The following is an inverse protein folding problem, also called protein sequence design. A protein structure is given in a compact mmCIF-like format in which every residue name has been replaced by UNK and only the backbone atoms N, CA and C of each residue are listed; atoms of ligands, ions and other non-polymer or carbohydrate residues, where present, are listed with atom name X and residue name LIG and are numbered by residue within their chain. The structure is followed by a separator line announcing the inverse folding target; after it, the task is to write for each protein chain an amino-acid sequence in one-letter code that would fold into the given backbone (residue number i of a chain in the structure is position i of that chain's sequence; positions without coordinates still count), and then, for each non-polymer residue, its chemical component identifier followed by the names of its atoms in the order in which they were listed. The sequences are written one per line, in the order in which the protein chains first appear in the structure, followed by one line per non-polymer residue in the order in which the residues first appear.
data_IF_695373463426
#
_entry.id   IF_695373463426
#
_cell.length_a   1.000
_cell.length_b   1.000
_cell.length_c   1.000
_cell.angle_alpha   90.00
_cell.angle_beta   90.00
_cell.angle_gamma   90.00
#
_symmetry.space_group_name_H-M   'P 1'
#
loop_
_entity.id
_entity.type
_entity.pdbx_description
1 polymer ?
#
# COMPACT_ATOMS: atom_id res chain seq x y z
N UNK A 1 46.05 9.32 0.05
CA UNK A 1 45.54 8.19 0.49
C UNK A 1 43.83 7.98 0.96
N UNK A 2 43.52 9.14 1.85
CA UNK A 2 41.93 9.10 2.08
C UNK A 2 40.83 9.19 0.65
N UNK A 3 41.26 10.40 0.17
CA UNK A 3 40.36 10.26 -1.30
C UNK A 3 40.59 9.57 -2.45
N UNK A 4 41.51 8.22 -2.09
CA UNK A 4 41.34 7.15 -2.97
C UNK A 4 40.71 6.25 -2.56
N UNK A 5 40.09 6.25 -1.08
CA UNK A 5 39.62 5.19 -0.56
C UNK A 5 37.94 5.41 -0.69
N UNK A 6 37.56 6.56 -0.36
CA UNK A 6 35.91 6.72 -0.69
C UNK A 6 35.72 6.96 -2.20
N UNK A 7 36.95 7.73 -3.21
CA UNK A 7 36.61 7.75 -4.81
C UNK A 7 36.57 5.88 -4.79
N UNK A 8 37.38 4.96 -4.54
CA UNK A 8 36.67 3.78 -4.68
C UNK A 8 35.36 3.03 -4.29
N UNK A 9 35.22 3.59 -2.96
CA UNK A 9 33.90 2.67 -1.93
C UNK A 9 33.22 3.47 -3.35
N UNK A 10 33.50 4.57 -4.17
CA UNK A 10 32.16 5.02 -4.62
C UNK A 10 31.78 4.28 -6.24
N UNK A 11 32.64 4.25 -7.01
CA UNK A 11 33.04 3.44 -7.75
C UNK A 11 32.64 1.93 -7.63
N UNK A 12 32.89 1.14 -6.49
CA UNK A 12 32.34 -0.12 -6.26
C UNK A 12 31.00 0.10 -5.40
N UNK A 13 30.31 1.16 -6.01
CA UNK A 13 28.78 1.45 -5.38
C UNK A 13 28.29 0.98 -3.70
N UNK A 14 29.84 1.41 -2.77
CA UNK A 14 29.36 1.04 -1.54
C UNK A 14 28.82 2.47 -0.87
N UNK A 15 27.83 2.82 -0.76
CA UNK A 15 27.58 3.81 -0.25
C UNK A 15 27.32 3.97 1.19
N UNK A 16 26.69 3.33 2.03
CA UNK A 16 26.86 3.23 3.05
C UNK A 16 28.42 3.13 4.00
N UNK A 17 29.14 2.55 3.53
CA UNK A 17 30.68 2.60 3.76
C UNK A 17 31.46 4.01 3.26
N UNK A 18 30.80 4.46 2.20
CA UNK A 18 31.16 5.98 1.73
C UNK A 18 31.10 6.81 2.63
N UNK A 19 30.13 6.59 3.43
CA UNK A 19 29.55 8.09 4.24
C UNK A 19 29.84 7.91 5.67
N UNK A 20 30.31 6.83 6.14
CA UNK A 20 30.31 6.37 7.64
C UNK A 20 31.56 5.16 7.44
N UNK A 21 32.55 5.44 7.10
CA UNK A 21 33.49 4.35 7.37
C UNK A 21 34.48 4.62 8.63
N UNK A 22 34.97 5.64 8.48
CA UNK A 22 35.38 6.28 9.54
C UNK A 22 34.94 6.60 11.06
N UNK A 23 33.54 6.36 11.40
CA UNK A 23 33.04 6.22 12.85
C UNK A 23 33.27 4.84 13.56
N UNK A 24 33.70 3.86 12.41
CA UNK A 24 33.86 2.40 12.94
C UNK A 24 35.12 2.34 13.66
N UNK A 25 34.77 1.60 14.95
CA UNK A 25 36.18 1.64 16.01
C UNK A 25 36.52 0.35 14.94
N UNK A 26 38.30 0.42 15.21
CA UNK A 26 38.91 -0.63 15.29
C UNK A 26 39.45 -1.54 16.11
N UNK A 27 39.07 -2.28 16.14
CA UNK A 27 40.03 -3.28 17.52
C UNK A 27 40.68 -4.57 17.07
N UNK A 28 40.15 -5.14 15.67
CA UNK A 28 40.52 -6.06 15.39
C UNK A 28 40.40 -6.07 13.76
N UNK A 29 40.79 -6.71 12.95
CA UNK A 29 40.85 -6.87 11.54
C UNK A 29 39.48 -7.16 11.02
N UNK A 30 39.14 -8.18 11.84
CA UNK A 30 37.81 -9.09 11.57
C UNK A 30 37.00 -8.27 12.02
N UNK A 31 36.28 -8.06 13.29
CA UNK A 31 35.31 -6.72 13.88
C UNK A 31 35.26 -6.38 13.07
N UNK A 32 36.58 -5.32 12.63
CA UNK A 32 36.32 -4.10 11.98
C UNK A 32 35.93 -4.17 10.44
N UNK A 33 36.10 -5.36 9.99
CA UNK A 33 35.41 -5.70 8.94
C UNK A 33 33.90 -6.11 8.14
N UNK A 34 33.64 -7.29 9.58
CA UNK A 34 32.64 -7.22 9.92
C UNK A 34 31.33 -6.03 10.02
N UNK A 35 31.77 -5.22 10.96
CA UNK A 35 31.07 -3.78 11.04
C UNK A 35 30.95 -2.83 9.86
N UNK A 36 32.20 -2.46 9.07
CA UNK A 36 31.91 -2.07 7.82
C UNK A 36 31.04 -3.08 6.86
N UNK A 37 31.05 -4.81 6.58
CA UNK A 37 30.03 -4.54 6.20
C UNK A 37 28.58 -4.73 6.43
N UNK A 38 28.14 -4.62 7.87
CA UNK A 38 27.09 -4.80 8.53
C UNK A 38 26.37 -2.88 8.06
N UNK A 39 27.71 -2.45 8.12
CA UNK A 39 26.45 -0.49 7.82
C UNK A 39 26.72 -0.72 6.44
N UNK A 40 27.22 -0.83 5.07
CA UNK A 40 26.86 -1.33 3.58
C UNK A 40 25.72 -1.77 3.64
N UNK A 41 25.42 -3.06 3.85
CA UNK A 41 23.81 -3.81 4.22
C UNK A 41 22.80 -3.24 4.80
N UNK A 42 23.03 -2.44 5.94
CA UNK A 42 22.06 -1.59 6.39
C UNK A 42 21.90 -0.11 5.41
N UNK A 43 22.23 0.05 5.13
CA UNK A 43 22.49 1.47 3.29
C UNK A 43 21.39 0.49 2.60
N UNK A 44 21.89 -0.30 1.94
CA UNK A 44 21.25 -1.03 0.50
C UNK A 44 19.85 -1.65 1.40
N UNK A 45 19.92 -1.83 2.33
CA UNK A 45 18.18 -2.37 3.10
C UNK A 45 17.62 -0.98 2.81
N UNK A 46 18.29 -0.17 3.71
CA UNK A 46 17.44 1.52 3.49
C UNK A 46 17.01 1.37 2.22
N UNK A 47 18.00 1.59 1.70
CA UNK A 47 17.67 2.40 -0.13
C UNK A 47 16.69 1.36 -1.27
N UNK A 48 16.71 -0.15 -0.27
CA UNK A 48 15.46 -1.17 -1.63
C UNK A 48 14.80 -0.93 -0.66
N UNK A 49 14.24 -0.41 0.77
CA UNK A 49 12.68 -0.04 1.25
C UNK A 49 12.32 1.31 0.87
N UNK A 50 13.04 2.27 0.78
CA UNK A 50 12.93 3.83 0.07
C UNK A 50 12.26 3.02 -1.11
N UNK A 51 13.41 2.61 -2.51
CA UNK A 51 12.76 2.66 -3.55
C UNK A 51 11.72 1.64 -3.77
N UNK A 52 11.52 0.69 -3.21
CA UNK A 52 9.84 0.08 -3.33
C UNK A 52 8.82 0.75 -2.75
N UNK A 53 8.85 1.62 -1.73
CA UNK A 53 7.90 2.56 -1.18
C UNK A 53 7.71 3.55 -1.73
N UNK A 54 8.41 4.13 -3.08
CA UNK A 54 8.60 4.73 -4.05
C UNK A 54 7.64 4.60 -5.26
N UNK A 55 8.22 3.27 -5.02
CA UNK A 55 7.51 2.54 -6.78
C UNK A 55 6.32 1.70 -6.40
N UNK A 56 5.87 1.76 -4.87
CA UNK A 56 4.61 1.76 -4.71
C UNK A 56 3.03 2.89 -5.29
N UNK A 57 3.77 3.93 -5.31
CA UNK A 57 3.05 5.48 -5.19
C UNK A 57 2.22 5.53 -4.58
N UNK A 58 1.94 5.26 -3.23
CA UNK A 58 1.09 6.08 -2.09
C UNK A 58 1.37 7.44 -2.15
N UNK A 59 0.09 7.74 -2.21
CA UNK A 59 -0.38 9.46 -2.38
C UNK A 59 0.12 9.73 -0.93
N UNK A 60 -0.23 8.92 0.22
CA UNK A 60 0.32 9.42 1.39
C UNK A 60 0.47 8.55 2.25
N UNK A 61 1.90 8.33 2.90
CA UNK A 61 2.50 7.44 3.99
C UNK A 61 1.65 7.41 5.18
N UNK A 62 1.44 6.21 5.67
CA UNK A 62 0.58 6.23 6.95
C UNK A 62 0.83 5.29 7.75
N UNK A 63 1.38 5.36 8.70
CA UNK A 63 2.14 3.93 9.56
C UNK A 63 1.01 3.61 10.43
N UNK A 64 1.35 1.98 10.46
CA UNK A 64 0.56 1.23 11.27
C UNK A 64 0.22 1.72 13.03
N UNK A 65 1.37 2.51 13.24
CA UNK A 65 1.59 3.53 15.09
C UNK A 65 0.21 4.24 14.82
N UNK A 66 0.10 5.05 13.78
CA UNK A 66 -0.59 6.44 13.33
C UNK A 66 -2.21 5.70 13.89
N UNK A 67 -2.08 4.72 13.15
CA UNK A 67 -3.61 3.93 13.14
C UNK A 67 -4.47 3.14 14.76
N UNK A 68 -5.81 4.02 15.07
CA UNK A 68 -6.01 3.60 16.01
C UNK A 68 -7.33 2.54 15.79
N UNK A 69 -6.98 1.39 16.45
CA UNK A 69 -7.75 0.76 16.62
C UNK A 69 -8.97 0.69 16.99
N UNK A 70 -10.42 1.00 16.94
CA UNK A 70 -11.33 1.13 17.71
C UNK A 70 -12.53 -0.41 17.64
N UNK A 71 -13.18 -0.34 18.41
CA UNK A 71 -14.59 -1.31 18.19
C UNK A 71 -15.30 -1.33 17.57
N UNK A 72 -15.38 -0.23 16.39
CA UNK A 72 -15.86 0.00 15.07
C UNK A 72 -15.69 -0.69 14.50
N UNK A 73 -14.37 -1.48 14.15
CA UNK A 73 -13.78 -2.33 13.29
C UNK A 73 -13.98 -3.72 13.33
N UNK A 74 -14.87 -4.01 12.45
CA UNK A 74 -15.67 -5.27 12.52
C UNK A 74 -14.64 -6.49 11.92
N UNK A 75 -13.98 -7.66 12.30
CA UNK A 75 -13.21 -8.41 11.69
C UNK A 75 -13.96 -9.53 11.50
N UNK A 76 -13.99 -10.17 10.37
CA UNK A 76 -14.66 -11.71 10.15
C UNK A 76 -13.61 -12.93 10.85
N UNK A 77 -14.65 -14.04 10.92
CA UNK A 77 -13.80 -14.76 11.75
C UNK A 77 -12.81 -15.44 11.28
N UNK A 78 -11.97 -15.79 11.95
CA UNK A 78 -10.76 -15.95 11.49
C UNK A 78 -9.54 -15.04 11.17
N UNK A 79 -9.80 -13.89 10.79
CA UNK A 79 -9.36 -12.96 10.55
C UNK A 79 -8.30 -11.60 11.97
N UNK A 80 -7.51 -12.25 12.27
CA UNK A 80 -6.84 -10.91 13.56
C UNK A 80 -5.85 -9.84 13.08
N UNK A 81 -5.68 -9.31 13.88
CA UNK A 81 -4.95 -7.83 13.81
C UNK A 81 -3.43 -8.53 13.31
N UNK A 82 -2.90 -9.31 14.05
CA UNK A 82 -1.46 -10.01 14.07
C UNK A 82 -1.78 -10.50 12.42
N UNK A 83 -3.01 -11.44 12.00
CA UNK A 83 -2.78 -11.60 10.66
C UNK A 83 -2.74 -11.20 9.42
N UNK A 84 -3.09 -9.56 9.35
CA UNK A 84 -3.26 -8.53 8.60
C UNK A 84 -1.59 -7.99 8.70
N UNK A 85 -1.00 -7.22 10.00
CA UNK A 85 0.38 -7.03 10.51
C UNK A 85 1.37 -8.08 9.94
N UNK A 86 1.08 -9.20 10.06
CA UNK A 86 2.35 -10.36 9.63
C UNK A 86 2.32 -10.63 8.25
N UNK A 87 1.36 -9.58 7.66
CA UNK A 87 1.21 -9.93 5.89
C UNK A 87 0.57 -11.52 5.86
N UNK A 88 0.17 -12.41 6.62
CA UNK A 88 -0.22 -13.87 6.32
C UNK A 88 -0.89 -14.13 5.04
N UNK A 89 -1.82 -13.39 4.97
CA UNK A 89 -2.99 -13.26 3.47
C UNK A 89 -2.12 -13.37 2.29
N UNK A 90 -0.97 -12.71 2.50
CA UNK A 90 -0.51 -12.36 0.78
C UNK A 90 0.39 -13.90 0.43
N UNK A 91 1.17 -14.55 1.70
CA UNK A 91 1.24 -16.00 0.67
C UNK A 91 0.10 -17.14 -0.05
N UNK A 92 -0.80 -16.30 0.63
CA UNK A 92 -2.15 -17.41 0.79
C UNK A 92 -2.96 -16.86 -0.65
N UNK A 93 -2.80 -15.62 -0.88
CA UNK A 93 -3.65 -15.09 -2.28
C UNK A 93 -5.08 -14.77 -2.08
N UNK A 94 -5.03 -14.76 -0.69
CA UNK A 94 -6.15 -13.90 0.28
C UNK A 94 -6.03 -12.96 -0.04
N UNK A 95 -7.67 -11.74 -0.19
CA UNK A 95 -8.18 -10.55 -0.30
C UNK A 95 -8.12 -10.07 1.21
N UNK A 96 -8.31 -8.77 1.00
CA UNK A 96 -8.79 -7.43 2.27
C UNK A 96 -9.85 -6.84 1.68
N UNK A 97 -10.96 -6.53 2.04
CA UNK A 97 -11.90 -5.93 1.62
C UNK A 97 -12.33 -5.00 2.61
N UNK A 98 -12.27 -3.75 2.94
CA UNK A 98 -12.19 -2.90 3.64
C UNK A 98 -13.80 -2.00 2.98
N UNK A 99 -14.46 -2.12 3.74
CA UNK A 99 -16.13 -1.74 3.79
C UNK A 99 -16.67 -0.49 4.67
N UNK A 100 -17.09 0.53 4.64
CA UNK A 100 -17.78 1.64 5.74
C UNK A 100 -17.81 2.98 5.34
N UNK A 101 -18.29 3.45 6.00
CA UNK A 101 -18.64 5.29 5.82
C UNK A 101 -17.03 5.56 5.18
N UNK A 102 -16.88 6.94 4.54
CA UNK A 102 -16.26 8.01 4.33
C UNK A 102 -15.21 8.99 5.75
N UNK A 103 -14.02 8.67 5.65
CA UNK A 103 -13.55 8.90 6.99
C UNK A 103 -13.34 7.91 8.05
N UNK A 104 -13.64 6.91 7.94
CA UNK A 104 -13.59 6.04 8.97
C UNK A 104 -11.99 4.84 9.53
N UNK A 105 -11.19 5.30 8.51
CA UNK A 105 -9.71 4.92 8.94
C UNK A 105 -9.53 3.61 7.50
N UNK A 106 -10.75 3.22 6.51
CA UNK A 106 -10.11 2.33 5.55
C UNK A 106 -9.16 2.17 4.87
N UNK A 107 -9.00 4.11 4.55
CA UNK A 107 -7.77 3.81 3.52
C UNK A 107 -5.84 3.86 4.38
N UNK A 108 -6.24 4.34 5.43
CA UNK A 108 -5.30 4.24 6.47
C UNK A 108 -4.43 2.86 7.20
N UNK A 109 -5.70 1.88 7.28
CA UNK A 109 -4.89 0.58 7.12
C UNK A 109 -4.98 0.04 6.38
N UNK A 110 -5.47 -0.12 4.84
CA UNK A 110 -4.79 -0.30 3.82
C UNK A 110 -3.47 0.45 3.15
N UNK A 111 -3.07 1.56 3.62
CA UNK A 111 -1.75 1.74 3.24
C UNK A 111 -0.66 1.40 4.63
N UNK A 112 -1.25 1.54 5.59
CA UNK A 112 0.10 0.93 6.56
C UNK A 112 0.15 -0.65 6.42
N UNK A 113 -0.13 -1.31 5.98
CA UNK A 113 -0.28 -2.93 5.33
C UNK A 113 0.44 -2.98 4.39
N UNK A 114 -0.04 -2.19 3.28
CA UNK A 114 1.15 -1.68 2.28
C UNK A 114 2.54 -1.13 2.17
N UNK A 115 2.21 -0.75 2.94
CA UNK A 115 4.04 0.29 3.75
C UNK A 115 4.62 -0.75 3.91
N UNK A 116 3.92 -1.58 5.59
CA UNK A 116 4.90 -2.90 5.94
C UNK A 116 5.03 -4.04 4.84
N UNK A 117 4.07 -4.44 3.80
CA UNK A 117 4.75 -5.26 3.39
C UNK A 117 5.99 -4.71 1.93
N UNK A 118 5.79 -3.45 2.17
CA UNK A 118 7.44 -3.14 0.97
C UNK A 118 8.72 -2.92 2.12
N UNK A 119 8.39 -2.60 3.33
CA UNK A 119 9.45 -3.13 4.82
C UNK A 119 9.47 -4.50 4.63
N UNK A 120 8.91 -5.33 4.21
CA UNK A 120 9.06 -6.56 4.12
C UNK A 120 9.86 -7.34 2.56
N UNK A 121 9.36 -6.21 1.77
CA UNK A 121 10.55 -6.32 0.62
C UNK A 121 9.55 -7.09 -0.67
N UNK A 122 8.04 -7.25 -0.54
CA UNK A 122 7.17 -7.17 -1.20
C UNK A 122 6.91 -6.49 -2.21
N UNK A 123 6.92 -6.74 -3.36
CA UNK A 123 6.48 -5.91 -4.74
C UNK A 123 4.94 -5.87 -4.34
N UNK A 124 4.57 -4.67 -4.14
CA UNK A 124 3.56 -3.53 -4.06
C UNK A 124 3.54 -2.59 -4.61
N UNK A 125 1.48 -1.79 -5.32
CA UNK A 125 1.38 -1.26 -6.06
C UNK A 125 0.33 -0.81 -5.43
N UNK A 126 0.11 0.65 -5.39
CA UNK A 126 -1.19 1.91 -4.76
C UNK A 126 -1.79 2.26 -5.73
N UNK A 127 -3.20 2.29 -5.59
CA UNK A 127 -3.81 2.88 -6.63
C UNK A 127 -5.20 3.56 -6.18
N UNK A 128 -5.86 4.20 -6.36
CA UNK A 128 -7.29 4.57 -6.27
C UNK A 128 -7.47 4.16 -7.55
N UNK A 129 -8.99 3.95 -7.32
CA UNK A 129 -9.52 3.52 -8.23
C UNK A 129 -9.65 4.02 -9.63
N UNK A 130 -10.16 4.95 -9.41
CA UNK A 130 -10.23 6.45 -10.96
C UNK A 130 -8.96 6.86 -11.06
N UNK A 131 -7.82 6.30 -10.68
CA UNK A 131 -5.93 6.58 -11.14
C UNK A 131 -5.49 5.67 -12.00
N UNK A 132 -6.01 4.12 -11.45
CA UNK A 132 -5.84 3.46 -12.28
C UNK A 132 -6.16 2.87 -13.25
N UNK A 133 -8.03 3.12 -13.55
CA UNK A 133 -8.59 3.10 -14.45
C UNK A 133 -7.85 4.07 -15.83
N UNK A 134 -8.17 5.56 -15.02
CA UNK A 134 -6.99 6.37 -16.24
C UNK A 134 -5.81 5.75 -16.97
N UNK A 135 -5.15 5.39 -15.72
CA UNK A 135 -3.74 4.39 -16.55
C UNK A 135 -4.36 3.59 -17.43
N UNK A 136 -5.01 2.43 -17.23
CA UNK A 136 -5.35 1.39 -18.03
C UNK A 136 -6.04 1.68 -19.42
N UNK A 137 -6.61 3.16 -19.22
CA UNK A 137 -7.65 4.10 -20.99
C UNK A 137 -6.12 4.17 -21.49
N UNK A 138 -5.17 5.67 -20.91
CA UNK A 138 -4.18 5.64 -21.74
C UNK A 138 -3.36 4.51 -22.06
N UNK A 139 -3.10 3.64 -21.56
CA UNK A 139 -2.40 2.92 -21.91
C UNK A 139 -2.78 1.85 -23.34
N UNK A 140 -4.12 1.56 -22.81
CA UNK A 140 -5.12 1.30 -23.94
C UNK A 140 -5.18 1.84 -25.45
N UNK A 141 -4.83 3.30 -25.19
CA UNK A 141 -4.92 4.58 -26.41
C UNK A 141 -3.90 4.34 -27.30
N UNK A 142 -2.68 4.13 -26.01
CA UNK A 142 -1.25 4.02 -26.83
C UNK A 142 -0.97 2.43 -27.18
N UNK A 143 -1.28 1.71 -27.52
CA UNK A 143 -0.84 0.00 -27.46
C UNK A 143 -0.17 0.22 -26.84
N UNK A 144 -0.01 0.22 -25.16
CA UNK A 144 0.82 -0.12 -24.69
C UNK A 144 0.10 -1.25 -23.60
N UNK A 145 -1.04 -1.49 -23.08
CA UNK A 145 -1.73 -1.90 -21.94
C UNK A 145 -0.98 -3.89 -21.85
N UNK A 146 -1.08 -4.24 -23.26
CA UNK A 146 -0.06 -5.48 -22.66
C UNK A 146 1.09 -5.37 -21.76
N UNK A 147 2.34 -5.17 -22.46
CA UNK A 147 3.04 -4.75 -21.48
C UNK A 147 2.62 -4.05 -19.92
N UNK A 148 1.80 -3.41 -20.12
CA UNK A 148 1.76 -2.67 -18.57
C UNK A 148 0.97 -3.77 -17.91
N UNK A 149 0.13 -4.60 -18.27
CA UNK A 149 -0.19 -5.93 -17.53
C UNK A 149 0.42 -6.64 -17.27
N UNK A 150 1.54 -6.72 -18.35
CA UNK A 150 3.11 -7.69 -17.82
C UNK A 150 3.46 -7.50 -16.95
N UNK A 151 3.74 -6.52 -16.43
CA UNK A 151 4.23 -5.32 -15.37
C UNK A 151 4.12 -5.79 -14.22
N UNK A 152 2.30 -5.43 -13.87
CA UNK A 152 1.85 -5.87 -13.15
C UNK A 152 1.88 -7.84 -12.34
N UNK A 153 1.91 -8.12 -13.06
CA UNK A 153 2.24 -9.50 -12.87
C UNK A 153 3.35 -9.84 -11.75
N UNK A 154 4.57 -9.00 -11.66
CA UNK A 154 5.35 -8.96 -10.65
C UNK A 154 5.02 -8.75 -9.55
N UNK A 155 3.51 -7.82 -9.30
CA UNK A 155 3.35 -7.59 -7.72
C UNK A 155 2.78 -8.59 -7.19
N UNK A 156 2.97 -8.71 -5.75
CA UNK A 156 2.72 -9.27 -4.99
C UNK A 156 1.44 -8.71 -4.14
N UNK A 157 1.17 -7.35 -4.17
CA UNK A 157 0.52 -6.85 -3.39
C UNK A 157 -0.20 -5.81 -4.17
N UNK A 158 -1.56 -5.61 -4.41
CA UNK A 158 -2.19 -4.11 -5.07
C UNK A 158 -2.94 -3.63 -4.12
N UNK A 159 -3.28 -2.86 -3.77
CA UNK A 159 -4.16 -1.97 -2.77
C UNK A 159 -4.84 -1.15 -3.95
N UNK A 160 -6.12 -1.63 -4.24
CA UNK A 160 -7.04 0.02 -5.12
C UNK A 160 -7.93 0.02 -4.12
N UNK A 161 -7.47 1.49 -3.86
CA UNK A 161 -8.17 2.32 -2.91
C UNK A 161 -9.91 3.21 -3.24
N UNK A 162 -10.48 3.41 -2.77
CA UNK A 162 -11.56 4.24 -3.16
C UNK A 162 -12.50 3.36 -4.41
N UNK A 163 -12.86 2.48 -4.33
CA UNK A 163 -13.66 2.05 -5.01
C UNK A 163 -15.48 2.56 -4.80
N UNK A 164 -15.83 3.03 -5.74
CA UNK A 164 -17.78 3.62 -5.17
C UNK A 164 -17.41 4.97 -5.08
N UNK A 165 -16.20 5.87 -5.10
CA UNK A 165 -16.34 7.18 -4.58
C UNK A 165 -16.67 7.96 -6.50
N UNK A 166 -16.36 7.40 -7.76
CA UNK A 166 -16.49 8.49 -8.97
C UNK A 166 -16.82 7.30 -8.89
N UNK A 167 -17.75 7.38 -10.49
CA UNK A 167 -18.51 6.58 -11.29
C UNK A 167 -17.52 6.53 -12.14
N UNK A 168 -17.01 4.97 -12.73
CA UNK A 168 -15.85 5.19 -13.86
C UNK A 168 -16.67 5.09 -15.46
N UNK A 169 -15.66 5.28 -16.29
CA UNK A 169 -16.54 4.82 -17.52
C UNK A 169 -16.34 4.23 -18.33
N UNK A 170 -17.70 3.46 -18.82
CA UNK A 170 -17.80 1.97 -19.42
C UNK A 170 -16.50 1.11 -19.51
N UNK A 171 -15.21 1.54 -20.55
CA UNK A 171 -14.44 1.37 -20.99
C UNK A 171 -13.12 1.01 -19.86
N UNK A 172 -12.89 2.16 -19.18
CA UNK A 172 -12.09 2.10 -18.20
C UNK A 172 -12.51 0.99 -17.30
N UNK A 173 -14.11 0.64 -16.79
CA UNK A 173 -14.51 -0.17 -15.91
C UNK A 173 -14.09 -1.70 -16.20
N UNK A 174 -14.13 -1.79 -17.70
CA UNK A 174 -14.01 -3.18 -18.38
C UNK A 174 -12.23 -3.48 -18.30
N UNK A 175 -11.35 -2.44 -18.37
CA UNK A 175 -10.27 -2.84 -17.85
C UNK A 175 -10.25 -2.94 -16.54
N UNK A 176 -10.49 -2.08 -15.61
CA UNK A 176 -10.66 -2.58 -14.24
C UNK A 176 -10.41 -3.78 -13.59
N UNK A 177 -11.91 -4.51 -14.88
CA UNK A 177 -12.52 -5.91 -14.19
C UNK A 177 -11.11 -6.78 -14.81
N UNK A 178 -10.74 -6.37 -15.94
CA UNK A 178 -9.30 -7.46 -16.59
C UNK A 178 -8.34 -7.31 -15.53
N UNK A 179 -7.98 -6.43 -15.15
CA UNK A 179 -6.66 -6.43 -14.31
C UNK A 179 -7.09 -7.11 -12.58
N UNK A 180 -8.36 -6.75 -12.14
CA UNK A 180 -8.79 -7.26 -11.09
C UNK A 180 -9.03 -9.20 -11.47
N UNK A 181 -9.75 -9.50 -11.84
CA UNK A 181 -9.63 -10.45 -12.13
C UNK A 181 -8.90 -11.25 -12.92
N UNK A 182 -7.22 -10.84 -13.50
CA UNK A 182 -6.01 -10.74 -13.67
C UNK A 182 -5.50 -11.56 -12.73
N UNK A 183 -5.77 -10.94 -11.39
CA UNK A 183 -5.37 -10.83 -9.90
C UNK A 183 -5.84 -12.37 -8.98
N UNK A 184 -6.85 -12.95 -9.90
CA UNK A 184 -7.54 -13.86 -8.82
C UNK A 184 -6.51 -15.26 -8.91
N UNK A 185 -6.62 -15.30 -7.64
CA UNK A 185 -5.39 -16.65 -6.87
C UNK A 185 -4.20 -16.20 -7.54
N UNK A 186 -3.59 -15.13 -8.11
CA UNK A 186 -1.80 -15.07 -8.43
C UNK A 186 -1.24 -14.30 -7.20
N UNK A 187 -2.26 -13.03 -6.89
CA UNK A 187 -1.95 -12.11 -5.85
C UNK A 187 -2.50 -11.75 -5.23
N UNK A 188 -2.49 -10.64 -3.92
CA UNK A 188 -3.17 -10.44 -3.05
C UNK A 188 -4.00 -8.90 -3.57
N UNK A 189 -5.07 -8.88 -2.75
CA UNK A 189 -5.24 -7.50 -3.45
C UNK A 189 -6.04 -7.13 -1.89
N UNK A 190 -5.73 -5.82 -1.71
CA UNK A 190 -6.64 -5.07 -0.64
C UNK A 190 -7.23 -3.61 -1.40
N UNK A 191 -8.65 -3.98 -1.19
CA UNK A 191 -9.78 -3.15 -1.63
C UNK A 191 -10.67 -2.28 -0.81
N UNK A 192 -10.75 -0.34 -0.69
CA UNK A 192 -11.15 -0.02 0.06
C UNK A 192 -12.75 0.59 -0.60
N UNK A 193 -13.80 0.42 0.32
CA UNK A 193 -14.97 0.72 -0.52
C UNK A 193 -15.82 1.91 0.32
N UNK A 194 -16.49 2.73 0.12
CA UNK A 194 -17.26 3.52 0.65
C UNK A 194 -18.50 3.13 0.49
N UNK A 195 -19.11 2.34 -0.26
CA UNK A 195 -20.33 1.57 -0.72
C UNK A 195 -19.84 0.38 -0.18
N UNK A 196 -21.82 -0.85 0.63
CA UNK A 196 -21.15 -2.10 -0.18
C UNK A 196 -21.62 -2.60 -1.49
N UNK A 197 -21.31 -3.47 -1.59
CA UNK A 197 -20.98 -4.34 -2.98
C UNK A 197 -22.49 -3.97 -3.87
N UNK A 198 -23.54 -4.00 -3.48
CA UNK A 198 -24.62 -3.64 -3.80
C UNK A 198 -24.64 -2.23 -4.58
N UNK A 199 -24.18 -1.36 -3.81
CA UNK A 199 -23.90 -0.14 -4.78
C UNK A 199 -22.83 -0.59 -5.74
N UNK A 200 -21.95 -1.18 -6.18
CA UNK A 200 -20.73 -0.88 -7.18
C UNK A 200 -21.35 -1.14 -8.68
N UNK A 201 -22.83 -1.56 -8.96
CA UNK A 201 -23.01 -1.35 -9.87
C UNK A 201 -23.14 0.16 -10.06
N UNK A 202 -23.64 1.16 -9.57
CA UNK A 202 -24.10 2.23 -9.67
C UNK A 202 -22.62 3.12 -10.51
N UNK A 203 -20.91 2.36 -10.53
CA UNK A 203 -19.61 2.46 -10.16
C UNK A 203 -18.94 2.24 -11.70
N UNK A 204 -19.14 0.79 -11.78
CA UNK A 204 -18.73 -0.06 -12.85
C UNK A 204 -19.41 -0.03 -13.97
N UNK A 205 -21.18 1.08 -14.03
CA UNK A 205 -22.03 0.87 -15.16
C UNK A 205 -22.73 -0.59 -15.62
N UNK A 206 -22.26 -1.69 -15.66
CA UNK A 206 -22.76 -3.10 -15.91
C UNK A 206 -22.61 -4.30 -14.95
N UNK A 207 -24.36 -4.41 -14.55
CA UNK A 207 -24.56 -5.13 -13.48
C UNK A 207 -24.06 -6.83 -13.41
N UNK A 208 -23.99 -7.12 -14.91
CA UNK A 208 -23.15 -8.56 -15.13
C UNK A 208 -21.21 -8.64 -14.59
N UNK A 209 -20.89 -7.60 -15.26
CA UNK A 209 -19.48 -7.66 -14.70
C UNK A 209 -19.45 -6.94 -13.30
N UNK A 210 -20.25 -6.58 -12.74
CA UNK A 210 -20.27 -5.85 -11.32
C UNK A 210 -20.29 -7.46 -10.53
N UNK A 211 -21.72 -8.35 -10.81
CA UNK A 211 -21.32 -9.54 -10.36
C UNK A 211 -20.36 -10.27 -10.12
N UNK A 212 -19.87 -10.67 -11.72
CA UNK A 212 -18.77 -11.37 -11.58
C UNK A 212 -17.67 -10.72 -10.85
N UNK A 213 -17.34 -9.83 -10.75
CA UNK A 213 -16.22 -8.63 -9.88
C UNK A 213 -16.22 -9.56 -8.33
N UNK A 214 -17.39 -9.20 -8.00
CA UNK A 214 -17.12 -9.30 -6.52
C UNK A 214 -18.04 -10.57 -6.14
N UNK A 215 -17.95 -11.81 -7.22
CA UNK A 215 -18.44 -13.14 -6.98
C UNK A 215 -16.79 -13.88 -6.79
N UNK A 216 -15.50 -13.45 -7.40
CA UNK A 216 -14.20 -13.55 -7.53
C UNK A 216 -13.92 -12.71 -6.45
N UNK A 217 -13.83 -11.80 -6.32
CA UNK A 217 -13.00 -11.44 -5.34
C UNK A 217 -13.67 -11.57 -3.45
N UNK A 218 -14.91 -12.08 -3.09
CA UNK A 218 -15.58 -11.98 -2.27
C UNK A 218 -14.95 -13.65 -1.65
N UNK A 219 -14.33 -14.82 -3.04
CA UNK A 219 -14.66 -16.44 -2.81
C UNK A 219 -13.03 -16.33 -1.80
N UNK A 220 -12.36 -15.62 -2.12
CA UNK A 220 -10.76 -15.54 -1.16
C UNK A 220 -10.45 -14.73 -0.55
N UNK A 221 -11.47 -13.34 -0.17
CA UNK A 221 -11.33 -12.59 0.38
C UNK A 221 -12.14 -12.69 2.34
N UNK A 222 -11.29 -11.63 2.82
CA UNK A 222 -11.40 -11.36 4.36
C UNK A 222 -12.02 -9.76 4.05
N UNK A 223 -13.53 -9.95 4.56
CA UNK A 223 -14.36 -8.22 4.73
C UNK A 223 -14.06 -8.28 6.06
N UNK A 224 -13.52 -6.54 6.11
CA UNK A 224 -13.49 -5.63 7.12
C UNK A 224 -14.29 -4.40 6.98
N UNK A 225 -15.51 -4.10 7.98
CA UNK A 225 -16.44 -3.94 8.02
C UNK A 225 -16.02 -2.43 9.26
N UNK A 226 -16.13 -1.06 8.47
CA UNK A 226 -15.65 0.03 9.23
C UNK A 226 -16.77 0.41 9.58
N UNK A 227 -17.44 0.65 11.17
CA UNK A 227 -18.50 1.46 11.39
C UNK A 227 -18.11 2.65 12.04
N UNK A 228 -18.92 3.50 12.17
CA UNK A 228 -18.68 4.75 12.92
C UNK A 228 -18.98 6.18 12.27
N UNK A 229 -18.10 7.11 13.02
CA UNK A 229 -18.97 8.76 12.23
C UNK A 229 -17.05 8.44 11.81
N UNK A 230 -16.88 9.35 11.25
CA UNK A 230 -15.57 10.22 10.62
C UNK A 230 -14.66 10.71 11.50
N UNK A 231 -13.62 9.95 11.32
CA UNK A 231 -12.29 10.22 12.76
C UNK A 231 -11.84 11.75 12.13
N UNK A 232 -12.04 11.98 10.80
CA UNK A 232 -11.59 13.51 10.23
C UNK A 232 -12.45 14.74 10.72
N UNK A 233 -13.68 14.26 10.80
CA UNK A 233 -14.56 15.29 11.34
C UNK A 233 -14.80 15.09 13.23
N UNK A 234 -15.08 14.07 13.71
CA UNK A 234 -14.09 14.37 15.09
C UNK A 234 -13.26 15.16 15.32
N UNK A 235 -12.18 14.96 14.23
CA UNK A 235 -10.36 15.35 14.80
C UNK A 235 -10.69 17.12 14.87
N UNK A 236 -11.68 17.64 13.25
CA UNK A 236 -11.66 19.03 13.01
C UNK A 236 -12.47 19.33 14.34
N UNK A 237 -13.39 18.99 14.87
CA UNK A 237 -14.49 19.30 15.97
C UNK A 237 -13.50 20.05 17.05
N UNK A 238 -13.00 18.63 17.57
CA UNK A 238 -11.75 18.99 18.70
C UNK A 238 -10.64 20.06 18.47
N UNK A 239 -10.10 20.20 17.64
CA UNK A 239 -9.58 21.34 17.01
C UNK A 239 -9.92 22.94 16.50
N UNK A 240 -11.33 22.83 16.65
CA UNK A 240 -11.85 23.94 16.65
C UNK A 240 -12.44 24.19 18.19
N UNK A 241 -12.74 23.28 18.82
CA UNK A 241 -13.38 23.13 20.62
C UNK A 241 -11.77 23.99 20.98
N UNK A 242 -10.85 23.10 20.76
CA UNK A 242 -9.33 23.91 21.72
C UNK A 242 -8.73 25.11 21.02
N UNK A 243 -8.92 25.51 19.68
CA UNK A 243 -8.83 26.85 19.65
C UNK A 243 -9.55 27.89 19.90
N UNK A 244 -10.72 27.69 20.51
CA UNK A 244 -11.86 29.19 20.83
C UNK A 244 -11.08 29.39 22.53
N UNK A 245 -10.12 27.93 22.89
CA UNK A 245 -9.94 28.64 24.54
C UNK A 245 -8.45 29.52 25.00
N UNK A 246 -7.99 29.35 23.17
CA UNK A 246 -6.85 30.69 23.55
C UNK A 246 -7.42 32.26 22.79
N UNK A 247 -8.00 32.71 23.56
CA UNK A 247 -7.94 34.04 22.92
C UNK A 247 -7.52 34.83 24.43
N UNK A 248 -6.27 35.40 24.29
CA UNK A 248 -5.44 36.57 24.74
C UNK A 248 -6.25 37.51 25.22
N UNK A 249 -6.25 37.75 26.40
CA UNK A 249 -6.97 38.94 27.44
C UNK A 249 -5.97 39.91 27.31
#
# INVERSE_FOLDING_TARGET
MHESIEANLRKLKLGGLAKEWRSVAYHDAEQYLAALLDLELKEREVNRVNRMVRTAGFNVIKTAEDFVWSRNIALPNGLTREYMEQLQFIPRKENLIFLGSVGTGKTHLATSIALKACEQGKKTRFYTAASLANILLDKNQKGTLGAYITSLKRVELMVIDEIGFVPLHKDAAELLFQVISDCYERKSLIITSNLEFSGWNTVLGDNRLTAALIDRLIHHSHIVIFSGESYRLTQSMHRQQNGKDEKPV
#
